data_IF_187940843084
#
_entry.id   IF_187940843084
#
_cell.length_a   1.000
_cell.length_b   1.000
_cell.length_c   1.000
_cell.angle_alpha   90.00
_cell.angle_beta   90.00
_cell.angle_gamma   90.00
#
_symmetry.space_group_name_H-M   'P 1'
#
loop_
_entity.id
_entity.type
_entity.pdbx_description
1 polymer ?
#
# COMPACT_ATOMS: atom_id res chain seq x y z
N UNK A 1 -47.48 -16.53 42.29
CA UNK A 1 -46.86 -18.05 42.17
C UNK A 1 -46.25 -17.92 40.46
N UNK A 2 -47.07 -17.73 39.71
CA UNK A 2 -46.26 -17.86 38.38
C UNK A 2 -45.67 -16.80 38.04
N UNK A 3 -45.47 -15.60 38.14
CA UNK A 3 -45.23 -14.55 38.03
C UNK A 3 -43.39 -14.20 38.11
N UNK A 4 -43.52 -14.76 39.62
CA UNK A 4 -41.65 -14.64 39.76
C UNK A 4 -40.53 -15.94 39.25
N UNK A 5 -41.16 -16.96 38.92
CA UNK A 5 -40.69 -18.13 38.46
C UNK A 5 -40.81 -17.61 36.48
N UNK A 6 -41.23 -16.84 35.76
CA UNK A 6 -40.66 -16.01 34.83
C UNK A 6 -39.64 -14.65 35.01
N UNK A 7 -39.33 -14.20 35.86
CA UNK A 7 -38.41 -13.42 36.11
C UNK A 7 -37.15 -13.75 36.77
N UNK A 8 -37.53 -14.99 36.89
CA UNK A 8 -36.03 -15.58 37.43
C UNK A 8 -35.33 -16.50 35.97
N UNK A 9 -36.29 -16.65 35.11
CA UNK A 9 -36.15 -17.26 33.92
C UNK A 9 -35.53 -16.38 32.98
N UNK A 10 -35.97 -15.14 33.12
CA UNK A 10 -35.36 -14.13 31.84
C UNK A 10 -33.82 -13.55 32.69
N UNK A 11 -33.89 -13.52 34.01
CA UNK A 11 -32.75 -12.65 34.70
C UNK A 11 -31.62 -13.85 34.25
N UNK A 12 -31.71 -14.94 34.43
CA UNK A 12 -30.86 -16.04 33.90
C UNK A 12 -30.57 -15.44 32.26
N UNK A 13 -31.46 -15.83 31.32
CA UNK A 13 -31.17 -15.42 30.15
C UNK A 13 -30.79 -14.12 29.33
N UNK A 14 -30.75 -12.96 30.76
CA UNK A 14 -29.99 -11.96 30.76
C UNK A 14 -28.57 -12.37 30.81
N UNK A 15 -28.19 -13.13 32.30
CA UNK A 15 -26.81 -13.56 32.32
C UNK A 15 -25.92 -14.28 31.36
N UNK A 16 -26.84 -14.67 30.54
CA UNK A 16 -26.30 -15.82 29.37
C UNK A 16 -25.44 -14.70 28.33
N UNK A 17 -26.10 -13.77 28.18
CA UNK A 17 -25.41 -13.04 26.54
C UNK A 17 -24.59 -11.74 27.20
N UNK A 18 -23.73 -11.78 28.17
CA UNK A 18 -22.87 -10.98 28.78
C UNK A 18 -20.92 -11.88 28.73
N UNK A 19 -21.04 -12.64 27.77
CA UNK A 19 -19.78 -13.01 27.69
C UNK A 19 -18.89 -12.97 25.81
N UNK A 20 -19.84 -12.13 25.03
CA UNK A 20 -18.76 -11.98 23.75
C UNK A 20 -17.81 -10.80 24.23
N UNK A 21 -16.76 -11.28 25.24
CA UNK A 21 -15.53 -10.72 25.08
C UNK A 21 -14.91 -10.65 23.54
N UNK A 22 -14.95 -9.71 23.60
CA UNK A 22 -14.18 -9.43 21.78
C UNK A 22 -12.84 -10.11 21.94
N UNK A 23 -12.84 -11.42 21.37
CA UNK A 23 -11.40 -12.11 21.29
C UNK A 23 -10.58 -11.33 21.19
N UNK A 24 -9.43 -10.48 21.68
CA UNK A 24 -7.99 -10.17 21.04
C UNK A 24 -7.68 -11.16 21.84
N UNK A 25 -8.12 -12.52 21.16
CA UNK A 25 -7.29 -13.58 21.54
C UNK A 25 -6.18 -13.64 20.70
N UNK A 26 -4.72 -13.87 21.37
CA UNK A 26 -3.50 -14.12 20.60
C UNK A 26 -3.93 -14.85 18.94
N UNK A 27 -3.81 -13.82 17.94
CA UNK A 27 -3.56 -15.12 16.87
C UNK A 27 -3.10 -16.53 16.71
N UNK A 28 -1.83 -16.38 17.24
CA UNK A 28 -1.13 -17.47 17.54
C UNK A 28 -1.37 -18.51 18.15
N UNK A 29 -2.68 -18.43 19.07
CA UNK A 29 -3.19 -19.44 19.83
C UNK A 29 -4.49 -19.74 18.99
N UNK A 30 -5.00 -19.66 18.12
CA UNK A 30 -5.79 -19.71 16.93
C UNK A 30 -5.54 -21.33 16.85
N UNK A 31 -6.63 -22.09 16.87
CA UNK A 31 -6.57 -23.67 15.89
C UNK A 31 -6.64 -23.13 14.28
N UNK A 32 -5.81 -24.12 13.78
CA UNK A 32 -6.27 -24.01 12.82
C UNK A 32 -5.85 -25.92 11.65
N UNK A 33 -5.97 -26.24 10.75
CA UNK A 33 -6.10 -27.30 10.29
C UNK A 33 -4.71 -27.25 9.45
N UNK A 34 -3.48 -28.03 10.25
CA UNK A 34 -2.34 -27.79 9.58
C UNK A 34 -2.53 -29.43 8.35
N UNK A 35 -2.28 -29.14 6.62
CA UNK A 35 -2.59 -30.16 5.94
C UNK A 35 -1.00 -31.40 6.29
N UNK A 36 -1.48 -32.29 6.07
CA UNK A 36 -0.61 -33.27 6.17
C UNK A 36 0.22 -34.09 5.09
N UNK A 37 1.51 -32.83 3.94
CA UNK A 37 1.69 -32.38 2.59
C UNK A 37 2.73 -32.05 2.73
N UNK A 38 3.89 -32.75 1.74
CA UNK A 38 5.56 -32.16 1.73
C UNK A 38 5.07 -30.71 1.01
N UNK A 39 5.72 -30.35 1.00
CA UNK A 39 5.56 -28.71 0.32
C UNK A 39 7.31 -27.95 0.59
N UNK A 40 7.83 -26.53 0.09
CA UNK A 40 8.48 -25.93 0.76
C UNK A 40 7.89 -25.28 2.02
N UNK A 41 8.69 -24.44 2.53
CA UNK A 41 8.87 -23.87 4.28
C UNK A 41 7.70 -22.52 3.34
N UNK A 42 7.59 -21.84 1.99
CA UNK A 42 6.82 -21.08 1.64
C UNK A 42 5.70 -21.68 1.66
N UNK A 43 5.34 -22.28 0.78
CA UNK A 43 4.07 -23.27 0.54
C UNK A 43 3.47 -23.25 2.01
N UNK A 44 3.69 -23.84 2.84
CA UNK A 44 3.25 -24.42 3.44
C UNK A 44 2.44 -23.20 4.78
N UNK A 45 3.46 -21.99 4.98
CA UNK A 45 3.21 -20.87 5.26
C UNK A 45 2.26 -19.79 4.59
N UNK A 46 2.54 -20.27 3.61
CA UNK A 46 0.76 -19.54 2.63
C UNK A 46 -0.60 -20.28 3.13
N UNK A 47 -0.33 -21.67 3.35
CA UNK A 47 -1.79 -22.23 3.73
C UNK A 47 -2.19 -21.76 4.98
N UNK A 48 -1.00 -21.54 6.01
CA UNK A 48 -1.49 -20.95 7.56
C UNK A 48 -1.67 -19.74 7.34
N UNK A 49 -1.24 -19.25 6.58
CA UNK A 49 -1.49 -17.62 6.18
C UNK A 49 -3.13 -17.36 5.76
N UNK A 50 -3.88 -18.27 4.84
CA UNK A 50 -5.05 -18.65 4.27
C UNK A 50 -6.23 -18.75 5.49
N UNK A 51 -5.76 -19.58 5.72
CA UNK A 51 -6.55 -19.94 7.06
C UNK A 51 -6.30 -19.09 8.61
N UNK A 52 -5.28 -18.57 9.23
CA UNK A 52 -5.48 -17.48 10.00
C UNK A 52 -5.78 -16.59 9.89
N UNK A 53 -5.92 -15.70 8.36
CA UNK A 53 -5.91 -14.32 7.89
C UNK A 53 -4.98 -12.85 8.11
N UNK A 54 -3.61 -13.95 8.56
CA UNK A 54 -2.86 -13.36 8.84
C UNK A 54 -1.34 -13.55 7.71
N UNK A 55 -0.78 -12.66 7.24
CA UNK A 55 0.43 -12.52 7.06
C UNK A 55 2.10 -12.92 7.45
N UNK A 56 2.78 -13.93 7.26
CA UNK A 56 3.94 -13.48 7.60
C UNK A 56 5.16 -12.84 7.20
N UNK A 57 5.61 -12.29 7.75
CA UNK A 57 7.08 -11.28 7.54
C UNK A 57 8.28 -12.01 8.34
N UNK A 58 9.23 -12.29 7.63
CA UNK A 58 10.65 -12.74 8.13
C UNK A 58 11.67 -12.95 7.60
N UNK A 59 12.96 -12.83 7.99
CA UNK A 59 14.28 -12.87 7.29
C UNK A 59 14.76 -14.08 6.54
N UNK A 60 15.15 -14.10 5.71
CA UNK A 60 15.25 -15.44 4.74
C UNK A 60 16.47 -15.74 4.92
N UNK A 61 17.65 -15.73 5.86
CA UNK A 61 18.64 -15.98 7.13
C UNK A 61 18.00 -16.52 8.26
N UNK A 62 16.46 -16.21 8.76
CA UNK A 62 16.14 -17.14 9.45
C UNK A 62 15.54 -18.03 9.37
N UNK A 63 14.25 -17.59 8.23
CA UNK A 63 13.41 -18.46 7.72
C UNK A 63 14.14 -19.14 6.12
N UNK A 64 14.34 -20.26 5.85
CA UNK A 64 14.65 -20.63 4.41
C UNK A 64 13.74 -21.26 3.89
N UNK A 65 12.98 -20.44 2.93
CA UNK A 65 11.81 -20.72 1.77
C UNK A 65 11.99 -22.08 1.28
N UNK A 66 13.20 -21.97 0.56
CA UNK A 66 13.11 -23.04 -0.32
C UNK A 66 13.24 -24.63 0.31
N UNK A 67 13.27 -24.39 1.66
CA UNK A 67 13.62 -25.89 2.10
C UNK A 67 12.06 -26.71 1.99
N UNK A 68 12.16 -27.86 1.62
CA UNK A 68 11.02 -28.86 1.74
C UNK A 68 10.82 -29.59 3.15
N UNK A 69 9.89 -29.49 3.35
CA UNK A 69 8.92 -29.90 4.74
C UNK A 69 7.81 -30.42 4.81
N UNK A 70 8.04 -32.18 5.33
CA UNK A 70 7.11 -32.94 5.29
C UNK A 70 5.91 -32.36 7.05
N UNK A 71 4.79 -32.33 6.72
CA UNK A 71 3.77 -31.87 7.64
C UNK A 71 2.89 -32.71 8.36
N UNK A 72 2.18 -33.06 9.14
CA UNK A 72 1.56 -34.23 9.53
C UNK A 72 0.26 -33.55 9.88
N UNK A 73 -0.87 -33.94 9.27
CA UNK A 73 -2.40 -33.61 9.55
C UNK A 73 -2.69 -33.61 10.68
N UNK A 74 -2.85 -32.26 11.29
CA UNK A 74 -3.64 -31.97 12.74
C UNK A 74 -3.85 -30.87 12.62
N UNK A 75 -4.85 -31.05 13.94
CA UNK A 75 -5.26 -29.50 14.55
C UNK A 75 -4.02 -28.80 15.25
N UNK A 76 -3.28 -27.94 14.96
CA UNK A 76 -3.00 -27.29 15.79
C UNK A 76 -2.88 -25.70 16.53
N UNK A 77 -2.23 -24.82 17.04
CA UNK A 77 -2.49 -23.30 17.01
C UNK A 77 -1.54 -23.30 16.11
N UNK A 78 -1.47 -21.99 15.48
CA UNK A 78 -0.37 -20.91 14.25
C UNK A 78 0.75 -21.00 14.79
N UNK A 79 0.72 -20.91 16.02
CA UNK A 79 1.92 -20.78 17.02
C UNK A 79 2.88 -22.23 16.61
N UNK A 80 1.94 -23.16 16.79
CA UNK A 80 2.77 -24.30 16.44
C UNK A 80 2.96 -25.18 15.57
N UNK A 81 1.87 -24.43 14.58
CA UNK A 81 1.99 -25.11 12.77
C UNK A 81 3.69 -24.04 12.34
N UNK A 82 3.79 -22.63 12.74
CA UNK A 82 4.78 -21.76 12.49
C UNK A 82 6.32 -22.65 12.92
N UNK A 83 6.30 -23.01 14.36
CA UNK A 83 7.24 -24.09 14.32
C UNK A 83 7.68 -25.16 13.60
N UNK A 84 6.28 -25.82 13.49
CA UNK A 84 6.83 -27.03 12.54
C UNK A 84 7.14 -27.76 11.31
N UNK A 85 6.24 -25.49 10.39
CA UNK A 85 6.97 -25.84 9.19
C UNK A 85 8.81 -25.16 9.35
N UNK A 86 8.87 -24.29 9.95
CA UNK A 86 10.10 -24.01 10.07
C UNK A 86 11.08 -24.55 10.61
N UNK A 87 10.63 -24.97 11.44
CA UNK A 87 11.51 -26.30 12.22
C UNK A 87 12.31 -25.85 13.49
N UNK A 88 12.23 -24.70 13.91
CA UNK A 88 12.67 -23.67 15.02
C UNK A 88 11.95 -23.23 16.12
N UNK A 89 12.31 -23.54 17.07
CA UNK A 89 10.86 -23.24 18.34
C UNK A 89 11.93 -22.12 18.96
N UNK A 90 12.71 -22.00 18.92
CA UNK A 90 13.71 -20.77 19.56
C UNK A 90 13.19 -19.34 18.95
N UNK A 91 12.66 -19.09 17.61
CA UNK A 91 12.04 -18.19 17.05
C UNK A 91 11.07 -17.43 17.83
N UNK A 92 11.37 -16.35 17.82
CA UNK A 92 10.20 -15.44 18.37
C UNK A 92 9.03 -15.13 17.32
N UNK A 93 7.64 -14.95 17.77
CA UNK A 93 7.06 -14.78 17.40
C UNK A 93 6.07 -13.67 17.39
N UNK A 94 6.01 -12.44 16.39
CA UNK A 94 5.35 -10.80 17.40
C UNK A 94 3.87 -10.51 16.18
N UNK A 95 2.81 -10.39 16.72
CA UNK A 95 1.77 -9.80 16.16
C UNK A 95 2.20 -8.29 15.74
N UNK A 96 1.69 -7.92 14.65
CA UNK A 96 1.15 -6.16 14.33
C UNK A 96 1.02 -6.06 13.05
N UNK A 97 -0.49 -5.47 14.29
CA UNK A 97 -1.65 -5.49 13.08
C UNK A 97 -2.20 -6.38 12.00
N UNK A 98 -1.86 -7.11 11.11
CA UNK A 98 -2.59 -7.93 10.55
C UNK A 98 -1.04 -8.60 9.96
N UNK A 99 -0.05 -9.10 10.65
CA UNK A 99 1.12 -9.35 10.34
C UNK A 99 1.78 -10.07 11.69
N UNK A 100 2.06 -11.47 11.21
CA UNK A 100 2.99 -12.29 12.09
C UNK A 100 4.85 -11.97 11.93
N UNK A 101 5.01 -11.57 12.58
CA UNK A 101 6.75 -11.30 12.27
C UNK A 101 7.00 -12.66 12.96
N UNK A 102 8.02 -13.11 12.02
CA UNK A 102 9.02 -14.75 13.04
C UNK A 102 11.00 -13.62 12.57
N UNK A 103 10.79 -13.62 13.97
CA UNK A 103 12.32 -13.08 14.73
C UNK A 103 12.89 -13.73 15.15
N UNK A 104 14.57 -13.96 14.90
CA UNK A 104 15.37 -14.67 15.62
C UNK A 104 15.16 -14.84 16.83
N UNK A 105 16.00 -15.40 18.01
CA UNK A 105 15.35 -15.47 19.47
C UNK A 105 16.21 -14.18 20.01
N UNK A 106 15.63 -13.51 20.77
CA UNK A 106 16.03 -12.52 21.31
C UNK A 106 17.63 -13.05 21.90
N UNK A 107 18.74 -12.65 21.81
CA UNK A 107 19.97 -12.40 22.48
C UNK A 107 19.74 -12.04 23.91
N UNK A 108 19.88 -12.73 24.91
CA UNK A 108 21.04 -11.85 25.86
C UNK A 108 21.99 -11.61 25.59
N UNK A 109 21.69 -9.77 25.37
CA UNK A 109 23.12 -9.06 25.78
C UNK A 109 23.51 -9.23 26.82
N UNK A 110 24.24 -10.30 27.31
CA UNK A 110 25.64 -10.48 28.23
C UNK A 110 26.83 -9.32 26.99
N UNK A 111 26.58 -8.13 27.88
CA UNK A 111 27.44 -6.32 27.55
C UNK A 111 29.00 -7.28 28.05
N UNK A 112 29.67 -8.00 27.31
CA UNK A 112 30.83 -8.26 27.54
C UNK A 112 31.38 -7.03 26.16
N UNK A 113 32.08 -5.95 26.54
CA UNK A 113 32.83 -4.87 26.10
C UNK A 113 33.79 -5.95 25.64
N UNK A 114 33.86 -6.43 24.50
CA UNK A 114 35.20 -6.45 23.10
C UNK A 114 34.95 -5.13 22.87
N UNK A 115 36.17 -3.97 22.62
CA UNK A 115 36.64 -3.02 21.88
C UNK A 115 36.86 -3.88 20.79
N UNK A 116 35.74 -3.84 19.66
CA UNK A 116 36.39 -3.73 18.36
C UNK A 116 36.60 -2.83 17.56
N UNK A 117 37.39 -2.62 17.08
CA UNK A 117 38.29 -1.53 16.21
C UNK A 117 36.30 -0.72 15.12
N UNK A 118 36.35 0.21 16.17
CA UNK A 118 35.54 1.17 15.27
C UNK A 118 35.84 1.21 13.72
N UNK A 119 34.84 0.16 13.16
CA UNK A 119 34.61 0.85 11.31
C UNK A 119 33.85 2.09 11.59
N UNK A 120 35.13 2.93 11.08
CA UNK A 120 33.80 4.89 10.99
C UNK A 120 32.93 4.29 10.65
N UNK A 121 31.49 5.01 11.11
CA UNK A 121 30.25 5.39 10.74
C UNK A 121 29.98 5.38 9.51
N UNK A 122 29.43 5.38 8.21
CA UNK A 122 29.69 5.85 7.07
C UNK A 122 29.14 7.35 7.53
N UNK A 123 30.04 8.62 7.25
CA UNK A 123 29.59 9.66 6.95
C UNK A 123 28.17 9.89 5.85
N UNK A 124 27.19 10.65 6.41
CA UNK A 124 25.89 11.21 5.80
C UNK A 124 26.30 12.80 5.79
N UNK A 125 25.18 13.23 4.63
CA UNK A 125 25.42 14.85 4.58
C UNK A 125 23.82 14.78 3.86
N UNK A 126 23.01 16.03 4.30
CA UNK A 126 21.85 15.72 4.31
C UNK A 126 21.71 16.87 2.98
N UNK A 127 21.04 17.00 2.04
CA UNK A 127 20.51 17.77 1.11
C UNK A 127 18.98 18.07 0.91
N UNK A 128 18.71 19.34 1.19
CA UNK A 128 17.35 19.86 1.76
C UNK A 128 17.49 21.23 0.46
N UNK A 129 16.01 21.51 0.03
CA UNK A 129 15.58 22.18 -0.66
C UNK A 129 14.33 22.55 -1.08
N UNK A 130 13.41 23.41 -1.95
CA UNK A 130 12.26 23.77 -2.58
C UNK A 130 12.42 23.56 -3.98
N UNK A 131 11.35 22.53 -4.31
CA UNK A 131 10.66 22.61 -5.70
C UNK A 131 9.82 23.70 -6.78
N UNK A 132 9.99 24.37 -7.33
CA UNK A 132 8.90 25.03 -7.75
C UNK A 132 8.61 25.12 -9.33
N UNK A 133 7.62 25.12 -9.68
CA UNK A 133 7.43 25.77 -11.08
C UNK A 133 7.91 26.97 -11.70
N UNK A 134 8.60 26.91 -12.85
CA UNK A 134 8.98 27.74 -13.13
C UNK A 134 8.22 29.10 -13.89
N UNK A 135 7.28 28.89 -13.89
CA UNK A 135 6.22 29.90 -14.74
C UNK A 135 5.60 30.53 -13.88
N UNK A 136 5.02 29.71 -13.14
CA UNK A 136 3.83 30.28 -11.58
C UNK A 136 4.49 30.65 -10.60
N UNK A 137 6.04 29.99 -10.44
CA UNK A 137 6.08 29.96 -9.06
C UNK A 137 5.52 29.09 -7.67
N UNK A 138 5.08 28.65 -8.24
CA UNK A 138 3.81 27.79 -7.32
C UNK A 138 5.09 26.47 -6.87
N UNK A 139 4.94 25.80 -5.44
CA UNK A 139 5.44 24.61 -5.01
C UNK A 139 4.78 23.28 -5.44
N UNK A 140 5.72 22.86 -6.29
CA UNK A 140 5.85 21.13 -7.15
C UNK A 140 5.46 20.41 -6.16
N UNK A 141 4.16 20.08 -5.94
CA UNK A 141 4.39 19.20 -4.89
C UNK A 141 4.06 17.76 -5.39
N UNK A 142 4.80 16.63 -4.43
CA UNK A 142 5.12 15.10 -4.90
C UNK A 142 5.69 14.81 -5.73
N UNK A 143 6.86 15.90 -5.81
CA UNK A 143 7.65 15.61 -7.30
C UNK A 143 9.33 14.88 -7.18
N UNK A 144 9.12 13.72 -7.38
CA UNK A 144 10.27 12.85 -7.84
C UNK A 144 11.51 12.99 -7.42
N UNK A 145 12.49 12.73 -6.19
CA UNK A 145 13.98 13.09 -5.90
C UNK A 145 14.61 11.90 -5.97
N UNK A 146 15.27 11.48 -6.75
CA UNK A 146 15.93 9.99 -6.89
C UNK A 146 17.85 10.37 -6.90
N UNK A 147 18.36 9.72 -6.78
CA UNK A 147 19.86 9.83 -7.06
C UNK A 147 19.64 8.63 -7.89
N UNK A 148 20.29 8.80 -9.31
CA UNK A 148 20.09 8.08 -10.51
C UNK A 148 21.40 6.70 -9.91
N UNK A 149 20.66 5.69 -10.51
CA UNK A 149 21.06 4.52 -10.28
C UNK A 149 21.13 3.44 -9.20
N UNK A 150 20.50 4.54 -8.28
CA UNK A 150 20.17 3.93 -6.52
C UNK A 150 18.83 3.79 -6.19
N UNK A 151 18.55 3.20 -5.53
CA UNK A 151 17.10 3.41 -4.71
C UNK A 151 16.70 4.15 -3.55
N UNK A 152 17.50 4.85 -3.61
CA UNK A 152 17.51 6.16 -2.73
C UNK A 152 16.91 7.63 -3.43
N UNK A 153 15.84 7.73 -2.90
CA UNK A 153 14.85 9.03 -3.02
C UNK A 153 14.02 9.59 -2.21
N UNK A 154 13.66 10.62 -2.35
CA UNK A 154 12.26 11.22 -1.40
C UNK A 154 11.39 11.74 -2.62
N UNK A 155 10.27 12.65 -1.81
CA UNK A 155 9.27 13.15 -2.99
C UNK A 155 9.15 14.55 -1.88
N UNK A 156 8.64 15.52 -2.80
CA UNK A 156 8.50 17.07 -1.97
C UNK A 156 6.52 16.90 -1.33
N UNK A 157 6.65 17.22 -0.64
CA UNK A 157 5.85 17.26 0.49
C UNK A 157 4.49 18.89 -0.56
N UNK A 158 3.66 18.80 0.69
CA UNK A 158 3.01 19.86 0.22
C UNK A 158 3.46 21.52 -0.02
N UNK A 159 4.76 21.95 0.35
CA UNK A 159 5.12 22.88 0.36
C UNK A 159 6.38 23.04 -1.16
N UNK A 160 6.50 21.97 -1.66
CA UNK A 160 7.88 21.84 -2.70
C UNK A 160 8.78 21.22 -1.98
N UNK A 161 8.58 21.19 -0.28
CA UNK A 161 10.11 21.41 0.12
C UNK A 161 10.00 19.71 0.00
N UNK A 162 11.77 19.05 0.10
CA UNK A 162 12.04 18.01 0.11
C UNK A 162 13.88 17.79 1.00
N UNK A 163 13.89 16.56 1.05
CA UNK A 163 15.12 16.38 2.27
C UNK A 163 15.66 14.99 1.47
N UNK A 164 17.03 14.71 1.67
CA UNK A 164 17.55 13.89 1.13
C UNK A 164 18.77 13.39 1.97
N UNK A 165 19.08 12.27 2.90
CA UNK A 165 19.99 11.80 3.53
C UNK A 165 20.73 11.41 2.72
N UNK A 166 22.29 11.05 2.15
CA UNK A 166 23.07 10.39 1.30
C UNK A 166 24.61 10.15 2.26
N UNK A 167 25.33 9.00 1.91
CA UNK A 167 26.62 8.06 2.13
C UNK A 167 27.43 8.86 1.79
N UNK A 168 28.24 9.77 2.09
CA UNK A 168 29.14 10.35 1.73
C UNK A 168 29.77 10.00 0.65
N UNK A 169 30.05 8.42 0.30
CA UNK A 169 30.34 7.59 -1.16
C UNK A 169 29.39 8.53 -2.00
N UNK A 170 28.41 8.36 -1.89
CA UNK A 170 28.07 9.27 -3.44
C UNK A 170 27.49 10.63 -3.47
N UNK A 171 28.64 11.40 -3.25
CA UNK A 171 28.56 12.89 -3.02
C UNK A 171 28.40 13.33 -4.44
N UNK A 172 29.47 12.45 -5.58
CA UNK A 172 29.51 13.37 -6.71
C UNK A 172 27.95 12.47 -7.59
N UNK A 173 27.18 11.74 -6.81
CA UNK A 173 26.28 11.20 -7.42
C UNK A 173 25.17 12.41 -8.13
N UNK A 174 23.98 11.84 -9.35
CA UNK A 174 23.64 13.13 -9.88
C UNK A 174 21.77 12.43 -9.41
N UNK A 175 21.70 13.73 -8.69
CA UNK A 175 20.04 13.93 -8.42
C UNK A 175 19.23 14.11 -9.79
N UNK A 176 17.92 13.47 -9.52
CA UNK A 176 16.77 13.25 -11.00
C UNK A 176 15.67 14.18 -10.06
N UNK A 177 15.31 15.07 -10.45
CA UNK A 177 14.12 15.27 -10.05
C UNK A 177 12.78 15.66 -11.21
N UNK A 178 11.61 14.47 -10.86
CA UNK A 178 11.07 14.56 -11.89
C UNK A 178 9.11 14.83 -11.30
N UNK A 179 8.70 15.33 -12.19
CA UNK A 179 6.98 15.52 -11.73
C UNK A 179 6.19 15.13 -12.88
N UNK A 180 5.31 14.60 -12.98
CA UNK A 180 4.33 14.48 -13.99
C UNK A 180 3.74 16.14 -14.50
N UNK A 181 4.13 16.30 -15.63
CA UNK A 181 3.67 17.68 -16.68
C UNK A 181 4.67 18.68 -16.08
N UNK A 182 6.27 18.05 -16.11
CA UNK A 182 6.97 18.24 -16.12
C UNK A 182 8.66 17.98 -16.69
N UNK A 183 9.40 18.64 -17.09
CA UNK A 183 10.52 18.54 -18.24
C UNK A 183 11.66 18.19 -16.81
N UNK A 184 11.72 17.04 -16.71
CA UNK A 184 12.92 16.21 -15.54
C UNK A 184 14.72 16.44 -15.77
N UNK A 185 14.62 17.15 -14.64
CA UNK A 185 16.12 17.64 -14.61
C UNK A 185 16.78 16.60 -13.51
N UNK A 186 17.91 16.60 -13.70
CA UNK A 186 19.21 16.15 -13.35
C UNK A 186 20.24 16.91 -12.95
N UNK A 187 20.87 16.97 -11.64
CA UNK A 187 21.91 17.72 -10.74
C UNK A 187 22.44 17.14 -9.80
N UNK A 188 24.20 17.18 -9.74
CA UNK A 188 24.82 16.53 -9.11
C UNK A 188 24.56 17.44 -7.62
N UNK A 189 24.94 15.97 -6.96
CA UNK A 189 24.08 15.67 -5.50
C UNK A 189 25.22 16.99 -4.86
N UNK A 190 26.88 16.69 -4.76
CA UNK A 190 28.03 18.00 -4.63
C UNK A 190 27.14 19.21 -4.67
N UNK A 191 26.78 19.90 -5.74
CA UNK A 191 26.47 20.82 -5.83
C UNK A 191 25.23 22.03 -5.00
N UNK A 192 24.54 20.61 -4.13
CA UNK A 192 23.75 21.12 -3.76
C UNK A 192 23.90 21.17 -2.12
N UNK A 193 24.82 20.37 -2.03
CA UNK A 193 25.16 20.01 -0.02
C UNK A 193 25.50 21.64 0.44
N UNK A 194 24.77 21.88 1.52
CA UNK A 194 25.09 23.09 2.38
C UNK A 194 24.84 24.20 1.90
N UNK A 195 23.53 24.51 1.08
CA UNK A 195 22.91 25.64 0.44
C UNK A 195 21.31 25.46 0.82
N UNK A 196 20.71 26.28 1.03
CA UNK A 196 19.68 26.41 0.53
C UNK A 196 18.99 26.28 -0.97
N UNK A 197 18.96 25.19 -1.56
CA UNK A 197 18.12 25.18 -2.60
C UNK A 197 16.90 25.70 -3.11
N UNK A 198 17.03 26.17 -3.76
CA UNK A 198 15.37 26.37 -4.81
C UNK A 198 15.74 25.93 -6.13
N UNK A 199 14.75 24.82 -6.42
CA UNK A 199 15.08 24.52 -7.78
C UNK A 199 13.67 24.74 -8.67
N UNK A 200 13.82 24.61 -9.91
CA UNK A 200 12.75 25.06 -10.54
C UNK A 200 12.46 24.40 -11.83
N UNK A 201 11.36 23.48 -11.72
CA UNK A 201 10.76 22.68 -12.82
C UNK A 201 10.58 23.36 -13.81
N UNK A 202 10.86 22.99 -15.47
CA UNK A 202 10.03 23.89 -16.44
C UNK A 202 9.04 23.04 -16.45
N UNK A 203 7.47 23.71 -17.07
CA UNK A 203 6.37 22.58 -17.13
C UNK A 203 6.82 22.08 -19.19
N UNK A 204 6.51 20.88 -19.23
CA UNK A 204 6.29 20.16 -19.95
C UNK A 204 5.34 20.95 -21.23
N UNK A 205 5.28 21.88 -21.91
CA UNK A 205 4.70 22.09 -23.02
C UNK A 205 4.51 21.07 -24.18
N UNK A 206 3.86 20.26 -24.10
CA UNK A 206 3.60 19.36 -25.19
C UNK A 206 3.14 20.38 -26.10
N UNK A 207 3.39 20.68 -27.39
CA UNK A 207 2.98 21.40 -28.55
C UNK A 207 1.91 20.43 -28.90
N UNK A 208 0.84 20.88 -28.93
CA UNK A 208 -0.84 20.61 -29.49
C UNK A 208 -0.18 20.04 -31.20
N UNK A 209 -0.19 18.56 -31.66
CA UNK A 209 0.23 17.94 -32.45
C UNK A 209 -1.35 18.55 -32.83
N UNK A 210 -1.87 18.36 -34.32
CA UNK A 210 -3.37 18.15 -34.57
C UNK A 210 -3.86 17.04 -34.60
N UNK A 211 -4.42 17.11 -33.06
CA UNK A 211 -4.66 15.73 -32.35
C UNK A 211 -6.12 15.32 -33.14
N UNK A 212 -6.14 14.81 -34.07
CA UNK A 212 -7.36 14.18 -34.80
C UNK A 212 -8.03 13.42 -33.39
N UNK A 213 -9.33 14.22 -33.25
CA UNK A 213 -9.71 14.02 -32.52
C UNK A 213 -10.73 12.54 -32.75
N UNK A 214 -10.09 11.29 -32.87
CA UNK A 214 -10.74 10.26 -32.80
C UNK A 214 -11.47 10.08 -31.86
N UNK A 215 -13.05 10.45 -31.86
CA UNK A 215 -14.31 10.02 -30.83
C UNK A 215 -13.83 8.18 -30.85
N UNK A 216 -13.21 8.02 -29.91
CA UNK A 216 -12.72 6.13 -28.96
C UNK A 216 -13.93 5.70 -28.74
N UNK A 217 -14.81 5.38 -28.81
CA UNK A 217 -15.80 4.77 -28.06
C UNK A 217 -15.14 4.34 -26.91
N UNK A 218 -15.55 4.41 -25.11
CA UNK A 218 -14.88 4.19 -23.89
C UNK A 218 -14.82 2.86 -23.95
N UNK A 219 -16.11 2.19 -23.55
CA UNK A 219 -16.26 0.93 -23.77
C UNK A 219 -15.31 0.12 -24.55
N UNK A 220 -15.27 0.63 -26.11
CA UNK A 220 -14.46 -0.82 -26.85
C UNK A 220 -12.87 -0.38 -26.07
N UNK A 221 -12.40 1.17 -25.97
CA UNK A 221 -10.91 0.91 -24.94
C UNK A 221 -10.99 0.32 -23.63
N UNK A 222 -11.95 0.51 -23.29
CA UNK A 222 -11.49 -0.46 -22.37
C UNK A 222 -11.39 -1.86 -22.04
N UNK A 223 -12.60 -2.41 -22.90
CA UNK A 223 -12.18 -3.87 -23.82
C UNK A 223 -11.10 -4.13 -23.95
N UNK A 224 -10.27 -3.62 -25.22
CA UNK A 224 -8.97 -3.52 -25.68
C UNK A 224 -8.30 -3.69 -24.25
N UNK A 225 -7.91 -2.61 -23.76
CA UNK A 225 -7.02 -2.33 -22.72
C UNK A 225 -7.05 -4.06 -21.72
N UNK A 226 -8.25 -4.33 -21.28
CA UNK A 226 -8.63 -5.95 -20.64
C UNK A 226 -8.35 -6.74 -21.41
N UNK A 227 -8.61 -7.03 -22.31
CA UNK A 227 -7.87 -8.38 -23.50
C UNK A 227 -6.38 -8.47 -23.93
N UNK A 228 -5.69 -6.85 -24.04
CA UNK A 228 -4.43 -7.02 -23.89
C UNK A 228 -3.53 -7.16 -22.65
N UNK A 229 -4.25 -7.18 -21.60
CA UNK A 229 -3.62 -7.32 -20.23
C UNK A 229 -2.47 -8.11 -20.35
N UNK A 230 -2.93 -9.92 -20.87
CA UNK A 230 -1.59 -10.80 -20.85
C UNK A 230 -0.34 -10.39 -21.35
N UNK A 231 -0.39 -9.14 -22.56
CA UNK A 231 0.67 -8.89 -23.09
C UNK A 231 1.14 -7.50 -22.70
N UNK A 232 0.55 -6.65 -22.33
CA UNK A 232 1.27 -5.59 -21.70
C UNK A 232 1.82 -6.01 -20.10
N UNK A 233 0.98 -6.50 -19.03
CA UNK A 233 1.62 -6.72 -17.99
C UNK A 233 2.01 -8.39 -17.36
N UNK A 234 3.36 -8.26 -16.55
CA UNK A 234 3.99 -9.42 -16.18
C UNK A 234 3.02 -10.57 -16.12
N UNK A 235 3.09 -11.66 -16.64
CA UNK A 235 2.76 -13.63 -16.50
C UNK A 235 3.16 -13.60 -15.57
N UNK A 236 4.76 -13.22 -15.11
CA UNK A 236 5.71 -14.50 -14.62
C UNK A 236 5.60 -13.31 -13.01
N UNK A 237 5.81 -13.92 -11.90
CA UNK A 237 6.15 -14.09 -10.76
C UNK A 237 7.07 -12.79 -10.78
N UNK A 238 7.02 -11.80 -10.22
CA UNK A 238 8.37 -10.95 -9.78
C UNK A 238 8.75 -10.59 -8.51
N UNK A 239 10.06 -10.77 -8.07
CA UNK A 239 10.61 -9.63 -6.67
C UNK A 239 10.53 -8.40 -6.95
N UNK A 240 10.04 -7.57 -5.93
CA UNK A 240 9.79 -6.10 -6.13
C UNK A 240 10.45 -5.90 -4.14
N UNK A 241 11.23 -4.73 -4.78
CA UNK A 241 11.79 -4.10 -3.61
C UNK A 241 11.35 -2.73 -3.42
N UNK A 242 10.29 -2.56 -2.62
CA UNK A 242 9.02 -1.33 -2.26
C UNK A 242 8.98 -0.55 -1.14
N UNK A 243 9.52 0.73 -0.97
CA UNK A 243 9.03 1.32 0.18
C UNK A 243 7.54 1.86 0.53
N UNK A 244 7.43 1.71 1.72
CA UNK A 244 5.55 1.71 1.83
C UNK A 244 6.19 3.19 3.46
N UNK A 245 5.18 4.06 3.50
CA UNK A 245 4.86 5.31 3.73
C UNK A 245 3.30 5.49 4.25
N UNK A 246 3.01 5.21 5.67
CA UNK A 246 2.08 5.77 6.72
C UNK A 246 2.14 6.97 7.13
N UNK A 247 1.52 7.50 7.31
CA UNK A 247 1.22 9.28 7.79
C UNK A 247 -0.26 9.34 8.32
N UNK A 248 -0.21 9.12 9.74
CA UNK A 248 -2.08 9.34 10.34
C UNK A 248 -1.73 10.66 10.67
N UNK A 249 -2.32 11.53 10.72
CA UNK A 249 -2.42 13.20 10.84
C UNK A 249 -3.68 13.05 11.48
N UNK A 250 -3.97 14.23 12.50
CA UNK A 250 -5.16 14.32 13.70
C UNK A 250 -4.93 15.88 13.69
N UNK A 251 -5.87 16.88 13.48
CA UNK A 251 -6.08 18.18 13.18
C UNK A 251 -4.39 18.61 13.01
N UNK A 252 -4.07 18.47 11.72
CA UNK A 252 -3.02 18.92 10.84
C UNK A 252 -1.56 18.52 11.81
N UNK A 253 -1.70 17.81 12.71
CA UNK A 253 -0.34 16.69 13.49
C UNK A 253 -0.49 15.50 13.29
N UNK A 254 0.95 15.08 12.79
CA UNK A 254 1.17 13.82 12.98
C UNK A 254 1.02 12.94 14.28
N UNK A 255 0.29 12.29 14.04
CA UNK A 255 0.30 11.47 15.08
C UNK A 255 0.90 10.14 14.89
N UNK A 256 1.29 9.67 13.85
CA UNK A 256 2.38 8.32 13.87
C UNK A 256 2.48 8.74 12.36
N UNK A 257 4.33 7.93 11.85
CA UNK A 257 4.31 8.33 10.81
C UNK A 257 5.31 6.84 10.94
N UNK A 258 5.16 5.45 9.69
CA UNK A 258 5.44 4.25 9.35
C UNK A 258 5.68 4.36 8.39
N UNK A 259 7.15 3.96 7.90
CA UNK A 259 8.30 3.60 7.11
C UNK A 259 8.98 2.69 7.07
N UNK A 260 8.79 2.04 5.87
CA UNK A 260 9.20 0.31 5.93
C UNK A 260 9.76 0.06 4.24
N UNK A 261 11.13 -0.58 4.32
CA UNK A 261 11.39 -1.60 3.01
C UNK A 261 10.61 -2.30 3.15
N UNK A 262 10.05 -3.48 2.49
CA UNK A 262 9.53 -4.50 2.00
C UNK A 262 10.27 -4.93 0.18
N UNK A 263 10.42 -5.91 0.82
CA UNK A 263 11.07 -7.42 -0.33
C UNK A 263 9.17 -7.73 -0.96
N UNK A 264 8.81 -7.98 -1.99
CA UNK A 264 7.24 -8.04 -2.54
C UNK A 264 7.89 -9.18 -3.23
N UNK A 265 6.99 -10.53 -2.96
CA UNK A 265 6.87 -11.55 -4.29
C UNK A 265 5.30 -11.10 -4.79
N UNK A 266 5.50 -11.00 -5.72
CA UNK A 266 4.22 -10.40 -6.91
C UNK A 266 3.70 -11.69 -7.42
N UNK A 267 2.74 -12.31 -7.01
CA UNK A 267 2.66 -14.02 -7.99
C UNK A 267 2.38 -13.23 -9.68
N UNK A 268 1.88 -14.42 -10.36
CA UNK A 268 1.31 -13.48 -11.84
C UNK A 268 0.05 -13.93 -12.00
N UNK A 269 -0.16 -12.98 -13.07
CA UNK A 269 -1.58 -12.96 -13.38
C UNK A 269 -2.43 -14.43 -13.41
N UNK A 270 -1.68 -15.09 -14.17
CA UNK A 270 -2.70 -16.50 -13.86
C UNK A 270 -3.31 -17.42 -12.80
N UNK A 271 -2.15 -16.66 -11.83
CA UNK A 271 -2.05 -17.00 -10.74
C UNK A 271 -2.90 -16.88 -9.75
N UNK A 272 -4.33 -16.59 -9.63
CA UNK A 272 -5.07 -15.51 -9.00
C UNK A 272 -5.23 -16.42 -7.63
N UNK A 273 -5.23 -17.30 -7.10
CA UNK A 273 -5.27 -18.24 -6.34
C UNK A 273 -4.03 -18.01 -5.31
N UNK A 274 -3.08 -17.38 -5.55
CA UNK A 274 -1.50 -17.28 -4.99
C UNK A 274 -1.68 -15.51 -4.44
N UNK A 275 -1.64 -15.24 -3.25
CA UNK A 275 -1.37 -14.21 -2.61
C UNK A 275 -0.14 -13.52 -2.54
N UNK A 276 -0.26 -12.00 -2.99
CA UNK A 276 1.10 -11.53 -3.10
C UNK A 276 1.82 -11.73 -1.63
N UNK A 277 2.82 -11.81 -1.43
CA UNK A 277 3.91 -11.99 -0.72
C UNK A 277 4.84 -10.92 0.06
N UNK A 278 4.95 -10.64 1.17
CA UNK A 278 5.95 -9.40 1.79
C UNK A 278 6.61 -9.71 2.53
N UNK A 279 8.10 -9.28 2.59
CA UNK A 279 9.02 -9.83 3.44
C UNK A 279 9.66 -8.00 3.87
N UNK A 280 9.61 -7.96 5.40
CA UNK A 280 9.97 -6.83 5.77
C UNK A 280 11.35 -7.16 6.01
N UNK A 281 12.38 -6.07 4.83
CA UNK A 281 13.81 -5.69 5.49
C UNK A 281 13.87 -4.56 6.42
N UNK A 282 13.51 -3.46 6.63
CA UNK A 282 13.65 -2.57 7.40
C UNK A 282 12.46 -1.56 7.74
N UNK A 283 12.25 -1.38 9.02
CA UNK A 283 11.00 -0.09 9.59
C UNK A 283 11.30 0.67 10.21
N UNK A 284 11.00 1.57 10.44
CA UNK A 284 10.80 2.84 11.34
C UNK A 284 9.82 3.16 11.54
N UNK A 285 9.09 3.31 12.67
CA UNK A 285 8.04 4.15 13.57
C UNK A 285 7.91 4.89 14.35
N UNK A 286 7.68 6.36 14.11
CA UNK A 286 7.64 7.48 15.32
C UNK A 286 6.05 7.68 15.23
N UNK A 287 5.68 7.33 16.28
CA UNK A 287 4.79 7.20 17.37
C UNK A 287 4.64 8.79 18.32
N UNK A 288 4.02 9.77 17.91
CA UNK A 288 3.68 11.15 19.09
C UNK A 288 2.98 11.29 19.79
N UNK A 289 1.67 9.82 19.74
CA UNK A 289 0.56 9.98 20.71
C UNK A 289 0.87 10.21 22.02
N UNK A 290 0.30 10.95 22.76
CA UNK A 290 0.32 11.38 23.87
C UNK A 290 -0.14 10.11 24.76
N UNK A 291 0.12 9.16 25.75
CA UNK A 291 -0.14 8.54 26.36
C UNK A 291 -2.15 8.19 26.45
N UNK A 292 -2.41 9.50 26.82
CA UNK A 292 -3.88 9.53 27.08
C UNK A 292 -4.48 9.36 25.58
N UNK A 293 -4.08 9.31 24.95
CA UNK A 293 -4.93 9.43 23.14
C UNK A 293 -4.81 8.12 23.10
N UNK A 294 -6.77 7.20 23.47
CA UNK A 294 -7.01 6.46 23.77
C UNK A 294 -6.75 6.74 21.51
N UNK A 295 -6.77 5.00 21.23
CA UNK A 295 -6.49 4.70 19.51
C UNK A 295 -7.76 5.58 19.37
N UNK A 296 -8.31 6.81 18.84
CA UNK A 296 -9.52 7.50 18.10
C UNK A 296 -10.17 6.76 17.13
N UNK A 297 -9.52 6.05 16.30
CA UNK A 297 -9.57 5.07 15.29
C UNK A 297 -8.75 4.09 14.42
N UNK A 298 -9.23 3.06 13.87
CA UNK A 298 -7.90 1.84 13.38
C UNK A 298 -8.76 2.23 11.92
N UNK A 299 -8.33 2.83 11.06
CA UNK A 299 -8.42 2.66 9.39
C UNK A 299 -7.61 1.59 8.73
N UNK A 300 -8.78 1.18 8.12
CA UNK A 300 -8.36 -0.44 6.99
C UNK A 300 -6.73 0.63 6.02
N UNK A 301 -5.34 0.29 6.74
CA UNK A 301 -4.13 0.61 5.80
C UNK A 301 -3.33 -0.54 5.85
N UNK A 302 -2.41 0.13 5.48
CA UNK A 302 -0.95 -1.10 5.55
C UNK A 302 -0.84 -1.40 3.89
N UNK A 303 0.33 -2.25 3.67
CA UNK A 303 1.18 -2.85 2.93
C UNK A 303 0.37 -3.49 2.03
N UNK A 304 -0.41 -4.48 2.80
CA UNK A 304 -1.77 -5.23 1.97
C UNK A 304 -2.88 -4.68 0.92
N UNK A 305 -3.29 -3.18 1.88
CA UNK A 305 -4.00 -2.37 1.02
C UNK A 305 -3.59 -1.64 0.15
N UNK A 306 -2.40 -1.55 -0.48
CA UNK A 306 -1.39 -1.25 -0.76
C UNK A 306 -1.41 -2.43 -1.91
N UNK A 307 -0.75 -3.44 -2.07
CA UNK A 307 -0.70 -4.88 -3.22
C UNK A 307 -2.40 -4.67 -3.69
N UNK A 308 -3.23 -4.91 -3.19
CA UNK A 308 -4.63 -5.14 -3.26
C UNK A 308 -5.04 -4.08 -4.47
N UNK A 309 -4.29 -2.48 -4.45
CA UNK A 309 -4.31 -1.47 -5.86
C UNK A 309 -4.11 -1.73 -7.26
N UNK A 310 -3.52 -3.00 -7.48
CA UNK A 310 -2.95 -3.72 -8.76
C UNK A 310 -4.39 -3.75 -9.42
N UNK A 311 -4.99 -3.24 -10.07
CA UNK A 311 -5.93 -3.11 -10.65
C UNK A 311 -6.09 -3.83 -11.96
N UNK A 312 -4.96 -4.49 -12.70
CA UNK A 312 -5.02 -5.17 -13.22
C UNK A 312 -4.48 -6.53 -13.46
N UNK A 313 -4.09 -6.88 -12.26
CA UNK A 313 -4.15 -8.24 -11.05
C UNK A 313 -5.35 -8.23 -11.36
N UNK A 314 -6.19 -7.78 -10.09
CA UNK A 314 -7.69 -7.88 -9.76
C UNK A 314 -8.88 -7.00 -10.29
N UNK A 315 -9.43 -7.37 -11.27
CA UNK A 315 -10.49 -6.53 -12.20
C UNK A 315 -11.33 -6.22 -11.55
N UNK A 316 -11.38 -4.71 -11.08
CA UNK A 316 -12.61 -4.30 -9.99
C UNK A 316 -13.59 -4.17 -11.23
N UNK A 317 -15.17 -4.00 -10.75
CA UNK A 317 -16.03 -4.08 -11.10
C UNK A 317 -16.19 -2.77 -12.34
N UNK A 318 -15.74 -2.09 -12.06
CA UNK A 318 -15.69 -0.66 -12.99
C UNK A 318 -15.21 -1.06 -14.60
N UNK A 319 -14.28 -2.18 -14.16
CA UNK A 319 -13.83 -2.70 -15.52
C UNK A 319 -14.64 -3.63 -16.31
N UNK A 320 -15.55 -4.52 -15.53
CA UNK A 320 -16.22 -5.33 -16.54
C UNK A 320 -17.24 -5.02 -17.25
N UNK A 321 -17.16 -3.97 -18.07
CA UNK A 321 -18.08 -3.20 -19.34
C UNK A 321 -19.30 -3.64 -19.65
N UNK A 322 -19.05 -5.62 -19.85
CA UNK A 322 -19.73 -5.59 -20.82
C UNK A 322 -20.82 -6.41 -19.74
N UNK A 323 -20.55 -6.77 -18.51
CA UNK A 323 -21.84 -7.36 -17.66
C UNK A 323 -22.91 -6.60 -17.50
N UNK A 324 -23.92 -7.69 -17.79
CA UNK A 324 -25.80 -7.13 -17.81
C UNK A 324 -26.06 -6.30 -16.76
N UNK A 325 -25.47 -6.06 -15.48
CA UNK A 325 -26.44 -5.12 -14.49
C UNK A 325 -25.12 -4.26 -13.96
N UNK A 326 -23.89 -3.98 -15.61
CA UNK A 326 -22.96 -2.73 -15.01
C UNK A 326 -23.62 -1.59 -14.51
N UNK A 327 -23.17 -1.18 -13.34
CA UNK A 327 -23.42 -0.11 -12.77
C UNK A 327 -22.90 0.86 -13.05
N UNK A 328 -22.39 1.02 -14.29
CA UNK A 328 -21.40 2.57 -14.13
C UNK A 328 -21.59 2.82 -15.45
N UNK A 329 -21.43 4.50 -16.19
CA UNK A 329 -21.43 5.15 -17.04
C UNK A 329 -19.53 5.47 -17.11
N UNK A 330 -19.57 5.34 -18.84
CA UNK A 330 -18.43 5.86 -19.34
C UNK A 330 -18.50 7.16 -20.39
N UNK A 331 -17.27 8.04 -19.89
CA UNK A 331 -17.04 9.37 -20.87
C UNK A 331 -15.97 9.08 -21.20
N UNK A 332 -15.26 9.72 -22.72
CA UNK A 332 -14.36 10.09 -23.22
C UNK A 332 -13.89 11.47 -22.69
N UNK A 333 -12.57 11.60 -22.12
CA UNK A 333 -12.14 12.28 -21.91
C UNK A 333 -10.85 13.13 -22.52
N UNK A 334 -10.62 13.78 -22.85
CA UNK A 334 -9.36 14.39 -24.16
C UNK A 334 -8.15 13.90 -23.57
N UNK A 335 -7.65 13.67 -24.82
CA UNK A 335 -5.71 12.86 -24.72
C UNK A 335 -5.24 13.81 -23.90
N UNK A 336 -4.40 13.01 -23.58
CA UNK A 336 -3.30 13.84 -22.40
C UNK A 336 -1.63 12.86 -22.70
N UNK A 337 -0.81 13.59 -22.25
CA UNK A 337 0.36 12.76 -22.21
C UNK A 337 1.21 12.56 -20.78
N UNK A 338 1.46 11.74 -20.08
CA UNK A 338 2.36 10.54 -19.10
C UNK A 338 3.52 9.81 -19.50
N UNK A 339 4.50 10.36 -19.03
CA UNK A 339 5.86 9.95 -19.23
C UNK A 339 5.81 10.08 -20.55
N UNK A 340 5.82 11.41 -21.32
CA UNK A 340 6.01 10.88 -23.05
C UNK A 340 5.28 9.94 -23.81
N UNK A 341 4.34 9.33 -23.27
CA UNK A 341 3.26 8.71 -24.10
C UNK A 341 2.03 9.27 -24.13
N UNK A 342 1.10 9.36 -25.26
CA UNK A 342 -0.11 9.82 -25.38
C UNK A 342 -0.97 9.19 -25.16
N UNK A 343 -2.05 9.08 -24.28
CA UNK A 343 -2.63 8.39 -23.08
C UNK A 343 -4.58 8.98 -23.74
N UNK A 344 -5.48 8.20 -24.06
CA UNK A 344 -6.39 8.53 -23.72
C UNK A 344 -7.26 8.00 -22.29
N UNK A 345 -8.06 9.15 -22.06
CA UNK A 345 -8.71 9.59 -20.46
C UNK A 345 -10.17 8.95 -21.37
N UNK A 346 -10.44 7.95 -19.88
CA UNK A 346 -11.63 7.32 -20.29
C UNK A 346 -11.99 7.98 -18.37
N UNK A 347 -13.24 8.64 -18.52
CA UNK A 347 -14.47 8.67 -16.86
C UNK A 347 -15.18 7.56 -17.17
N UNK A 348 -15.41 7.44 -15.29
CA UNK A 348 -15.92 6.04 -15.05
C UNK A 348 -16.80 7.23 -13.86
N UNK A 349 -18.22 6.54 -13.77
CA UNK A 349 -18.87 7.01 -12.47
C UNK A 349 -20.34 6.21 -12.69
N UNK A 350 -20.41 6.50 -11.44
CA UNK A 350 -22.06 5.03 -10.98
C UNK A 350 -23.22 5.95 -11.71
N UNK A 351 -23.92 5.12 -12.12
CA UNK A 351 -25.43 5.70 -12.91
C UNK A 351 -26.33 6.03 -11.94
N UNK A 352 -27.14 7.00 -12.03
CA UNK A 352 -27.90 7.70 -10.89
C UNK A 352 -29.14 6.98 -10.27
N UNK A 353 -29.07 5.72 -11.27
CA UNK A 353 -30.38 5.30 -10.49
C UNK A 353 -29.38 3.99 -9.31
N UNK A 354 -28.08 4.15 -9.03
CA UNK A 354 -27.56 3.18 -8.31
C UNK A 354 -27.21 4.20 -6.46
N UNK A 355 -27.43 3.89 -5.20
CA UNK A 355 -27.01 5.18 -4.64
C UNK A 355 -26.17 4.13 -3.45
N UNK A 356 -25.56 2.67 -3.58
CA UNK A 356 -24.39 2.35 -3.19
C UNK A 356 -23.34 3.33 -2.93
N UNK A 357 -22.52 3.30 -2.33
CA UNK A 357 -21.02 4.15 -2.53
C UNK A 357 -20.33 3.11 -3.29
N UNK A 358 -19.98 3.28 -4.53
CA UNK A 358 -19.22 3.22 -5.45
C UNK A 358 -18.18 4.02 -5.83
N UNK A 359 -17.02 2.88 -6.64
CA UNK A 359 -16.05 4.18 -7.57
C UNK A 359 -16.52 5.16 -8.17
N UNK A 360 -16.13 5.92 -9.04
CA UNK A 360 -15.71 7.00 -10.03
C UNK A 360 -13.90 7.48 -9.93
N UNK A 361 -14.08 7.85 -11.27
CA UNK A 361 -12.64 8.24 -11.45
C UNK A 361 -12.19 8.38 -12.76
N UNK A 362 -10.66 8.34 -13.49
CA UNK A 362 -10.34 8.66 -14.72
C UNK A 362 -9.19 7.60 -14.74
N UNK A 363 -10.13 6.90 -16.17
CA UNK A 363 -8.49 5.74 -16.50
C UNK A 363 -7.44 6.47 -17.73
N UNK A 364 -6.69 6.52 -17.68
CA UNK A 364 -5.37 6.83 -18.91
C UNK A 364 -4.65 5.84 -19.40
N UNK A 365 -5.39 5.45 -20.63
CA UNK A 365 -4.87 4.48 -21.06
C UNK A 365 -3.85 4.64 -22.32
N UNK A 366 -2.73 3.93 -22.41
CA UNK A 366 -1.98 3.92 -23.77
C UNK A 366 -2.23 3.90 -25.42
N UNK A 367 -2.44 4.83 -25.74
CA UNK A 367 -2.55 5.10 -27.48
C UNK A 367 -2.18 4.11 -28.39
N UNK A 368 -0.65 3.55 -27.91
CA UNK A 368 -0.44 2.91 -29.14
C UNK A 368 -0.42 1.31 -28.63
N UNK A 369 -0.41 1.08 -27.30
CA UNK A 369 -0.61 -0.66 -27.02
C UNK A 369 -1.84 -0.76 -26.10
N UNK A 370 -2.81 0.16 -25.50
CA UNK A 370 -3.94 0.30 -24.50
C UNK A 370 -3.54 -0.17 -23.51
N UNK A 371 -2.50 -0.03 -23.17
CA UNK A 371 -2.03 -0.30 -21.61
C UNK A 371 -2.77 0.81 -20.49
N UNK A 372 -2.80 0.41 -19.46
CA UNK A 372 -3.42 1.49 -18.15
C UNK A 372 -2.16 2.03 -18.03
N UNK A 373 -2.06 3.17 -17.89
CA UNK A 373 -0.95 3.74 -17.60
C UNK A 373 -0.82 4.54 -16.26
N UNK A 374 -1.96 4.78 -15.97
CA UNK A 374 -2.89 5.76 -14.91
C UNK A 374 -4.26 5.62 -14.61
N UNK A 375 -4.34 5.40 -13.39
CA UNK A 375 -5.52 5.09 -12.82
C UNK A 375 -6.05 5.90 -11.36
N UNK A 376 -6.99 6.77 -11.46
CA UNK A 376 -7.21 7.80 -10.30
C UNK A 376 -8.63 7.25 -9.89
N UNK A 377 -8.82 6.86 -8.75
CA UNK A 377 -9.92 6.33 -8.23
C UNK A 377 -10.62 6.68 -7.26
N UNK A 378 -11.55 7.65 -6.81
CA UNK A 378 -12.18 7.84 -5.57
C UNK A 378 -13.58 7.24 -5.34
N UNK A 379 -13.63 7.23 -4.10
CA UNK A 379 -15.58 6.65 -3.79
C UNK A 379 -16.38 7.84 -4.32
N UNK A 380 -17.29 7.84 -4.57
CA UNK A 380 -18.57 8.94 -5.29
C UNK A 380 -18.69 9.73 -4.24
N UNK A 381 -18.40 11.45 -4.05
CA UNK A 381 -17.93 12.47 -3.10
C UNK A 381 -19.99 12.33 -2.48
N UNK A 382 -21.01 11.84 -3.47
CA UNK A 382 -22.53 12.13 -3.02
C UNK A 382 -23.06 10.75 -2.02
N UNK A 383 -21.76 9.69 -2.00
CA UNK A 383 -22.29 8.53 -1.13
C UNK A 383 -21.14 7.95 0.07
N UNK A 384 -20.24 8.78 -0.28
CA UNK A 384 -18.76 8.26 0.52
C UNK A 384 -19.16 8.49 2.19
N UNK A 385 -20.00 8.64 2.63
CA UNK A 385 -20.86 8.70 4.10
C UNK A 385 -21.02 7.41 4.60
N UNK A 386 -21.80 6.84 3.30
CA UNK A 386 -21.80 5.10 3.85
C UNK A 386 -20.96 4.33 3.94
N UNK A 387 -20.39 5.00 3.24
CA UNK A 387 -18.68 4.01 3.14
C UNK A 387 -17.83 4.02 4.38
N UNK A 388 -18.34 4.78 5.04
CA UNK A 388 -17.24 5.18 6.31
C UNK A 388 -16.97 3.85 6.94
N UNK A 389 -17.89 2.61 6.90
CA UNK A 389 -17.71 1.32 7.70
C UNK A 389 -16.47 0.23 7.22
N UNK A 390 -16.47 0.84 5.84
CA UNK A 390 -15.39 -0.12 4.61
C UNK A 390 -13.99 0.22 5.10
N UNK A 391 -13.75 1.67 5.97
CA UNK A 391 -12.32 1.79 6.08
C UNK A 391 -12.15 2.41 7.55
N UNK A 392 -12.84 2.67 8.33
CA UNK A 392 -13.00 2.51 9.66
C UNK A 392 -13.37 1.34 10.34
N UNK A 393 -12.55 1.02 10.62
CA UNK A 393 -12.51 -1.00 11.85
C UNK A 393 -12.82 -0.59 13.02
N UNK A 394 -12.49 0.54 13.43
CA UNK A 394 -12.48 0.52 15.10
C UNK A 394 -12.14 1.81 15.43
N UNK A 395 -13.28 2.62 16.31
CA UNK A 395 -13.03 4.07 16.83
C UNK A 395 -13.67 4.20 18.13
N UNK A 396 -12.86 5.08 18.67
CA UNK A 396 -13.57 5.04 20.44
C UNK A 396 -14.75 5.09 20.54
N UNK A 397 -15.65 4.95 21.46
CA UNK A 397 -16.64 5.25 22.00
C UNK A 397 -17.43 6.49 21.72
N UNK A 398 -16.67 7.76 22.39
CA UNK A 398 -16.98 9.18 22.03
C UNK A 398 -16.75 9.88 20.78
N UNK A 399 -16.31 9.07 19.42
CA UNK A 399 -15.89 9.89 18.47
C UNK A 399 -16.75 9.08 17.79
N UNK A 400 -17.28 9.87 16.56
CA UNK A 400 -18.15 9.57 15.56
C UNK A 400 -16.86 9.81 14.61
N UNK A 401 -16.39 8.90 13.21
CA UNK A 401 -15.73 9.46 12.16
C UNK A 401 -16.47 9.34 11.00
N UNK A 402 -16.52 9.90 10.42
CA UNK A 402 -17.16 9.99 9.02
C UNK A 402 -16.33 10.50 7.71
N UNK A 403 -16.02 9.27 6.96
CA UNK A 403 -15.11 9.77 5.76
C UNK A 403 -15.55 10.40 5.07
N UNK A 404 -14.44 11.66 4.59
CA UNK A 404 -15.02 12.95 3.73
C UNK A 404 -14.21 12.25 2.21
N UNK A 405 -13.05 11.88 2.59
CA UNK A 405 -12.73 11.50 0.80
C UNK A 405 -11.83 10.34 1.02
N UNK A 406 -11.72 9.59 0.19
CA UNK A 406 -10.79 8.82 -0.37
C UNK A 406 -10.33 8.41 -1.53
N UNK A 407 -9.10 8.62 -2.21
CA UNK A 407 -8.47 8.87 -3.69
C UNK A 407 -7.46 7.59 -3.83
N UNK A 408 -7.59 7.10 -4.58
CA UNK A 408 -6.50 5.96 -4.69
C UNK A 408 -5.84 6.43 -6.02
N UNK A 409 -4.39 6.80 -6.27
CA UNK A 409 -3.59 7.27 -7.64
C UNK A 409 -2.61 5.82 -7.62
N UNK A 410 -2.95 5.02 -8.75
CA UNK A 410 -2.32 4.35 -9.30
C UNK A 410 -1.51 4.25 -10.64
N UNK A 411 0.00 4.00 -10.72
CA UNK A 411 0.85 4.22 -11.98
C UNK A 411 1.34 2.99 -12.19
N UNK A 412 1.57 2.83 -13.44
CA UNK A 412 2.13 1.74 -13.40
C UNK A 412 3.13 1.95 -14.88
N UNK A 413 4.27 1.67 -15.07
CA UNK A 413 5.40 1.81 -15.76
C UNK A 413 5.78 0.51 -16.42
N UNK A 414 6.71 0.79 -17.80
CA UNK A 414 7.19 0.03 -18.23
C UNK A 414 8.54 -0.37 -18.33
N UNK A 415 8.71 -1.70 -18.04
CA UNK A 415 10.30 -1.99 -17.71
C UNK A 415 10.68 -3.40 -18.69
N UNK A 416 11.38 -2.82 -19.35
CA UNK A 416 11.60 -3.94 -20.69
C UNK A 416 10.53 -4.27 -21.76
N UNK A 417 9.15 -3.42 -22.02
CA UNK A 417 8.28 -4.25 -22.79
C UNK A 417 7.13 -4.53 -21.46
N UNK A 418 6.79 -4.68 -20.52
CA UNK A 418 6.53 -4.93 -19.73
C UNK A 418 5.73 -4.29 -18.29
N UNK A 419 4.88 -3.76 -18.00
CA UNK A 419 4.01 -3.24 -17.31
C UNK A 419 3.97 -3.70 -15.93
N UNK A 420 4.71 -2.34 -15.09
CA UNK A 420 4.69 -3.02 -13.15
C UNK A 420 3.96 -1.45 -12.81
N UNK A 421 3.63 -2.35 -11.07
CA UNK A 421 3.36 -0.94 -10.19
C UNK A 421 4.29 -0.49 -9.90
N UNK A 422 5.14 0.49 -10.38
CA UNK A 422 6.40 1.10 -9.51
C UNK A 422 5.97 1.80 -8.18
N UNK A 423 4.38 2.96 -8.37
CA UNK A 423 4.10 4.04 -7.01
C UNK A 423 2.06 3.51 -6.97
N UNK A 424 1.93 3.41 -6.16
CA UNK A 424 0.07 3.50 -5.54
C UNK A 424 0.52 4.44 -4.61
N UNK A 425 -0.59 5.86 -4.25
CA UNK A 425 -0.67 6.36 -3.49
C UNK A 425 -2.30 6.08 -2.84
N UNK A 426 -2.49 6.01 -1.23
CA UNK A 426 -3.72 6.62 -1.08
C UNK A 426 -3.98 7.89 -0.28
N UNK A 427 -5.01 8.08 -0.23
CA UNK A 427 -5.21 9.72 0.38
C UNK A 427 -6.84 9.24 1.14
N UNK A 428 -6.51 9.10 2.55
CA UNK A 428 -7.84 9.05 3.26
C UNK A 428 -8.07 9.85 4.28
N UNK A 429 -9.29 10.79 3.68
CA UNK A 429 -9.90 11.98 5.04
C UNK A 429 -11.18 11.79 5.49
N UNK A 430 -10.60 11.74 7.02
CA UNK A 430 -11.77 11.68 7.51
C UNK A 430 -12.23 13.27 8.85
N UNK A 431 -13.74 13.05 8.70
CA UNK A 431 -14.25 14.14 9.91
C UNK A 431 -14.24 13.34 11.13
N UNK A 432 -13.86 14.08 12.24
CA UNK A 432 -14.19 13.52 13.85
C UNK A 432 -15.34 14.99 14.25
N UNK A 433 -16.57 13.88 14.55
CA UNK A 433 -17.42 14.70 15.62
C UNK A 433 -17.72 14.04 17.10
N UNK A 434 -17.74 14.61 18.03
CA UNK A 434 -17.80 14.30 19.26
C UNK A 434 -19.50 13.86 19.19
N UNK A 435 -19.47 12.66 20.04
CA UNK A 435 -21.10 11.96 20.41
C UNK A 435 -21.20 12.97 21.80
N UNK A 436 -22.33 13.65 20.88
CA UNK A 436 -23.08 13.83 22.44
C UNK A 436 -23.67 13.16 23.66
#
# INVERSE_FOLDING_TARGET
MKLHRFFIIFLSLLLITCDMRADGGDVLERIIRLPGTKGTVYSLLSKVSEQSGYLFVYDSKVVNNDIEVRTKKKNCTVRQAIYEIVGDRTLELKVIGNHILILPPAEKVVRKRKVSEETPLPAYFTITGLLRDKETGDPVVSASVILQGTSIGNITNKNGEFRLNLPDSLKNGKLSFSHLGYVAQSIEASTLIGRDNVLSLEPKIVPLQEVLIRLVEPKKLLREMVNQRGENYSLNPAYLTTFYREGVQLKNKFQSLTEAVFKVYKSSLPEMNVSDQVKLLKMSKIDNRESTDSLVAKIRAGIQACLQLDIMKDLPDFLSVDAEDNPYMYTSGDITFIDDRCVNVVYFEQKRSVRSPLYCGALYIDSENSALVQARIEINPKYIKEATRIFVVRQAPKINLTTQKVVYTISYKPWKGTYYIPVSYTHLRAHETCAD
#
